data_IF_641297890641
#
_entry.id   IF_641297890641
#
_cell.length_a   1.000
_cell.length_b   1.000
_cell.length_c   1.000
_cell.angle_alpha   90.00
_cell.angle_beta   90.00
_cell.angle_gamma   90.00
#
_symmetry.space_group_name_H-M   'P 1'
#
loop_
_entity.id
_entity.type
_entity.pdbx_description
1 polymer ?
#
# COMPACT_ATOMS: atom_id res chain seq x y z
N UNK A 1 17.62 11.38 -16.79
CA UNK A 1 17.17 12.54 -15.73
C UNK A 1 18.54 12.72 -15.18
N UNK A 2 18.83 14.01 -14.67
CA UNK A 2 19.68 14.48 -13.57
C UNK A 2 18.79 15.46 -12.83
N UNK A 3 19.37 15.46 -11.67
CA UNK A 3 18.73 16.56 -10.41
C UNK A 3 19.41 17.54 -10.56
N UNK A 4 19.36 18.62 -10.65
CA UNK A 4 20.23 20.41 -10.40
C UNK A 4 19.88 20.31 -9.20
N UNK A 5 21.16 20.73 -8.16
CA UNK A 5 21.21 21.37 -7.18
C UNK A 5 22.09 22.66 -6.82
N UNK A 6 21.89 23.21 -8.23
CA UNK A 6 23.03 24.59 -8.67
C UNK A 6 24.55 24.17 -8.33
N UNK A 7 25.37 23.24 -8.24
CA UNK A 7 26.62 23.31 -7.69
C UNK A 7 27.38 23.36 -9.57
N UNK A 8 28.48 23.68 -9.60
CA UNK A 8 29.53 24.13 -10.97
C UNK A 8 30.45 22.64 -10.87
N UNK A 9 30.56 21.92 -9.79
CA UNK A 9 31.53 20.58 -9.89
C UNK A 9 31.47 19.43 -8.19
N UNK A 10 31.67 18.55 -9.19
CA UNK A 10 31.68 16.92 -8.09
C UNK A 10 31.93 17.85 -6.81
N UNK A 11 32.74 18.10 -6.71
CA UNK A 11 33.91 18.90 -5.02
C UNK A 11 33.02 19.94 -4.57
N UNK A 12 31.79 20.55 -5.14
CA UNK A 12 31.05 21.33 -4.76
C UNK A 12 30.07 20.49 -4.24
N UNK A 13 29.04 19.77 -4.79
CA UNK A 13 28.31 18.73 -4.35
C UNK A 13 28.99 18.05 -3.06
N UNK A 14 30.07 17.21 -3.08
CA UNK A 14 30.56 16.88 -1.56
C UNK A 14 30.64 17.80 -0.49
N UNK A 15 31.08 19.16 -0.53
CA UNK A 15 31.26 20.15 0.43
C UNK A 15 29.72 20.17 1.08
N UNK A 16 28.49 20.19 0.07
CA UNK A 16 27.49 20.37 0.35
C UNK A 16 26.74 18.96 0.98
N UNK A 17 27.86 17.82 1.22
CA UNK A 17 27.28 16.65 2.16
C UNK A 17 26.66 15.52 0.85
N UNK A 18 26.85 15.98 -0.24
CA UNK A 18 26.05 15.11 -1.46
C UNK A 18 27.14 13.79 -1.54
N UNK A 19 26.72 12.67 -1.59
CA UNK A 19 27.60 11.12 -1.52
C UNK A 19 26.78 10.26 -2.27
N UNK A 20 27.32 9.37 -2.57
CA UNK A 20 26.54 8.23 -3.52
C UNK A 20 26.15 7.04 -2.31
N UNK A 21 24.84 6.86 -2.94
CA UNK A 21 23.74 6.17 -2.23
C UNK A 21 23.18 7.18 -1.01
N UNK A 22 23.13 8.60 -1.25
CA UNK A 22 22.30 9.21 -0.40
C UNK A 22 20.78 9.35 -0.83
N UNK A 23 19.59 8.89 0.04
CA UNK A 23 18.33 9.40 -0.02
C UNK A 23 17.90 10.11 -1.13
N UNK A 24 17.26 10.31 -1.96
CA UNK A 24 16.35 11.33 -2.80
C UNK A 24 14.93 10.82 -2.65
N UNK A 25 14.09 11.59 -2.36
CA UNK A 25 12.64 11.45 -2.23
C UNK A 25 12.07 12.75 -2.97
N UNK A 26 10.45 12.66 -3.20
CA UNK A 26 9.81 13.70 -3.57
C UNK A 26 9.81 14.64 -2.75
N UNK A 27 9.61 16.00 -3.00
CA UNK A 27 9.35 17.16 -1.88
C UNK A 27 7.43 17.39 -2.35
N UNK A 28 6.69 17.24 -0.93
CA UNK A 28 5.36 17.27 -1.55
C UNK A 28 5.06 17.79 0.34
N UNK A 29 4.00 18.70 0.05
CA UNK A 29 3.11 18.72 1.45
C UNK A 29 2.03 18.02 1.18
N UNK A 30 1.31 18.00 2.70
CA UNK A 30 0.01 17.33 3.05
C UNK A 30 -0.97 18.38 3.19
N UNK A 31 -1.65 18.28 2.01
CA UNK A 31 -2.51 19.36 1.62
C UNK A 31 -4.01 18.80 1.63
N UNK A 32 -5.45 19.34 2.41
CA UNK A 32 -6.72 18.92 2.04
C UNK A 32 -7.12 19.60 0.88
N UNK A 33 -7.52 19.27 -0.32
CA UNK A 33 -8.25 19.48 -1.45
C UNK A 33 -9.36 20.15 -1.00
N UNK A 34 -10.07 21.17 -2.09
CA UNK A 34 -10.84 21.99 -1.87
C UNK A 34 -12.30 21.44 -1.44
N UNK A 35 -12.23 20.11 -1.87
CA UNK A 35 -13.61 18.94 -0.90
C UNK A 35 -12.37 18.42 -0.18
N UNK A 36 -12.97 18.75 1.30
CA UNK A 36 -12.16 18.33 2.97
C UNK A 36 -12.09 16.44 2.89
N UNK A 37 -12.33 16.12 1.78
CA UNK A 37 -12.48 14.52 1.97
C UNK A 37 -11.43 14.31 1.08
N UNK A 38 -10.84 14.59 0.63
CA UNK A 38 -9.99 14.15 -0.71
C UNK A 38 -8.19 14.79 -0.27
N UNK A 39 -7.15 14.17 0.03
CA UNK A 39 -6.03 14.80 0.45
C UNK A 39 -5.01 14.13 -0.29
N UNK A 40 -4.08 15.26 -0.79
CA UNK A 40 -3.21 14.85 -1.33
C UNK A 40 -1.11 14.96 -0.58
N UNK A 41 -0.72 14.37 -1.06
CA UNK A 41 0.86 14.23 -0.26
C UNK A 41 1.53 13.00 -1.35
N UNK A 42 2.92 13.15 -0.95
CA UNK A 42 4.01 12.11 -1.98
C UNK A 42 3.71 10.56 -0.53
N UNK A 43 3.63 9.75 -1.22
CA UNK A 43 3.84 8.13 -0.69
C UNK A 43 2.91 8.09 0.23
N UNK A 44 1.52 7.98 -0.37
CA UNK A 44 0.21 7.42 0.07
C UNK A 44 0.82 6.00 -0.16
N UNK A 45 1.13 5.72 -1.11
CA UNK A 45 1.46 4.94 -1.25
C UNK A 45 3.06 4.51 -0.68
N UNK A 46 3.06 3.66 1.20
CA UNK A 46 2.14 2.76 1.34
C UNK A 46 2.49 3.53 2.78
N UNK A 47 2.41 4.84 3.18
CA UNK A 47 2.08 4.85 4.35
C UNK A 47 0.68 5.13 4.49
N UNK A 48 -0.06 5.26 3.71
CA UNK A 48 -1.93 5.33 4.07
C UNK A 48 -1.95 3.45 4.74
N UNK A 49 -1.58 2.54 4.14
CA UNK A 49 -1.42 1.33 4.44
C UNK A 49 -0.76 1.16 6.09
N UNK A 50 0.11 1.96 6.07
CA UNK A 50 0.81 1.42 7.62
C UNK A 50 0.46 2.50 8.86
N UNK A 51 -1.18 3.89 8.17
CA UNK A 51 -1.63 4.15 9.24
C UNK A 51 -3.16 3.38 9.41
N UNK A 52 -3.55 2.93 8.83
CA UNK A 52 -4.50 1.71 8.88
C UNK A 52 -4.15 0.54 9.51
N UNK A 53 -2.89 0.20 9.75
CA UNK A 53 -2.64 -0.76 10.37
C UNK A 53 -2.19 -0.54 11.75
N UNK A 54 -1.83 0.98 11.97
CA UNK A 54 -1.68 1.67 13.17
C UNK A 54 -3.51 1.84 13.90
N UNK A 55 -4.67 2.26 12.95
CA UNK A 55 -5.90 2.50 13.27
C UNK A 55 -6.43 1.23 13.54
N UNK A 56 -6.33 -0.11 13.42
CA UNK A 56 -6.21 -1.79 14.08
C UNK A 56 -6.28 -1.75 14.67
N UNK A 57 -4.64 -1.91 14.93
CA UNK A 57 -4.06 -1.82 16.35
C UNK A 57 -4.76 -0.67 17.55
N UNK A 58 -4.63 0.27 16.99
CA UNK A 58 -5.40 1.26 18.41
C UNK A 58 -7.06 1.12 18.64
N UNK A 59 -7.67 0.57 17.59
CA UNK A 59 -9.01 0.28 17.67
C UNK A 59 -9.61 -1.63 18.37
N UNK A 60 -8.66 -2.16 18.43
CA UNK A 60 -8.64 -3.72 19.16
C UNK A 60 -8.32 -3.66 19.90
N UNK A 61 -7.35 -2.67 20.68
CA UNK A 61 -5.95 -2.77 22.03
C UNK A 61 -6.92 -3.36 23.17
N UNK A 62 -8.25 -3.27 23.59
CA UNK A 62 -8.82 -3.09 24.55
C UNK A 62 -9.87 -4.59 24.05
N UNK A 63 -9.92 -5.15 22.57
CA UNK A 63 -10.87 -6.01 22.33
C UNK A 63 -9.81 -7.24 22.49
N UNK A 64 -10.75 -8.30 23.25
CA UNK A 64 -9.86 -9.91 23.39
C UNK A 64 -10.65 -10.48 21.90
N UNK A 65 -9.53 -10.59 21.05
CA UNK A 65 -10.13 -10.59 19.90
C UNK A 65 -9.40 -12.28 19.49
N UNK A 66 -9.57 -13.16 20.26
CA UNK A 66 -8.99 -14.34 20.52
C UNK A 66 -8.07 -15.06 19.30
N UNK A 67 -7.26 -13.77 18.75
CA UNK A 67 -6.36 -14.27 17.94
C UNK A 67 -4.94 -13.78 18.34
N UNK A 68 -3.66 -14.48 17.75
CA UNK A 68 -2.93 -13.61 17.79
C UNK A 68 -2.31 -11.98 16.72
N UNK A 69 -2.77 -11.44 16.82
CA UNK A 69 -3.01 -10.07 15.90
C UNK A 69 -1.25 -9.60 15.98
N UNK A 70 -0.45 -10.04 14.51
CA UNK A 70 0.67 -8.94 14.41
C UNK A 70 0.22 -8.39 13.28
N UNK A 71 0.42 -6.59 13.63
CA UNK A 71 0.45 -5.50 12.44
C UNK A 71 1.95 -5.28 12.01
N UNK A 72 2.80 -4.81 10.60
CA UNK A 72 3.87 -4.44 10.75
C UNK A 72 3.76 -3.45 9.63
N UNK A 73 4.99 -2.42 9.16
CA UNK A 73 5.27 -2.27 7.88
C UNK A 73 6.43 -3.01 7.72
N UNK A 74 6.46 -3.50 6.36
CA UNK A 74 7.42 -3.68 5.68
C UNK A 74 8.61 -2.85 5.18
N UNK A 75 9.55 -2.89 5.42
CA UNK A 75 10.14 -2.84 4.19
C UNK A 75 10.99 -3.23 2.91
N UNK A 76 10.88 -1.77 1.72
CA UNK A 76 11.55 -2.78 0.48
C UNK A 76 10.47 -3.61 -0.55
N UNK A 77 9.45 -2.78 -0.23
CA UNK A 77 8.07 -3.33 -1.40
C UNK A 77 8.82 -2.99 -2.39
N UNK A 78 9.09 -1.88 -2.76
CA UNK A 78 8.88 -1.05 -4.02
C UNK A 78 9.71 -1.80 -4.58
N UNK A 79 11.01 -2.43 -4.39
CA UNK A 79 12.20 -2.92 -4.89
C UNK A 79 12.15 -4.53 -4.57
N UNK A 80 10.74 -5.31 -4.65
CA UNK A 80 10.50 -6.71 -4.82
C UNK A 80 10.31 -7.44 -3.59
N UNK A 81 9.31 -6.57 -2.74
CA UNK A 81 8.94 -7.11 -1.89
C UNK A 81 9.03 -8.02 -0.46
N UNK A 82 10.43 -7.31 -0.09
CA UNK A 82 11.83 -8.05 0.28
C UNK A 82 11.35 -7.85 1.31
N UNK A 83 10.87 -7.34 2.23
CA UNK A 83 10.55 -7.17 3.74
C UNK A 83 9.67 -7.82 4.23
N UNK A 84 7.96 -8.23 3.10
CA UNK A 84 7.38 -9.25 3.55
C UNK A 84 7.31 -10.79 3.29
N UNK A 85 8.57 -10.75 3.04
CA UNK A 85 9.73 -12.17 2.61
C UNK A 85 9.78 -12.27 4.03
N UNK A 86 10.83 -11.77 4.85
CA UNK A 86 11.41 -12.08 5.94
C UNK A 86 10.20 -12.05 7.09
N UNK A 87 9.50 -10.93 7.34
CA UNK A 87 8.25 -10.96 8.08
C UNK A 87 7.48 -11.75 8.34
N UNK A 88 7.33 -13.17 7.14
CA UNK A 88 6.41 -13.80 6.86
C UNK A 88 6.43 -14.67 7.54
N UNK A 89 8.02 -15.32 7.00
CA UNK A 89 9.12 -16.37 7.79
C UNK A 89 9.50 -16.53 8.51
N UNK A 90 9.23 -15.40 9.31
CA UNK A 90 9.27 -14.99 11.00
C UNK A 90 8.51 -15.14 11.49
N UNK A 91 7.05 -14.51 10.78
CA UNK A 91 5.56 -14.82 11.90
C UNK A 91 5.56 -15.93 11.69
N UNK A 92 4.93 -16.72 10.55
CA UNK A 92 4.17 -17.51 10.29
C UNK A 92 3.12 -17.28 10.51
N UNK A 93 2.29 -16.53 9.29
CA UNK A 93 0.42 -16.28 10.04
C UNK A 93 0.10 -17.31 9.44
N UNK A 94 -1.41 -17.68 10.19
CA UNK A 94 -2.04 -18.76 9.21
C UNK A 94 -3.03 -17.97 8.45
N UNK A 95 -3.16 -16.34 8.93
CA UNK A 95 -3.52 -15.49 7.67
C UNK A 95 -3.15 -14.24 8.01
N UNK A 96 -3.33 -13.33 7.14
CA UNK A 96 -2.53 -12.55 6.22
C UNK A 96 -3.56 -11.54 5.46
N UNK A 97 -3.11 -10.19 5.83
CA UNK A 97 -4.05 -9.17 4.91
C UNK A 97 -2.76 -7.92 4.66
N UNK A 98 -2.55 -8.16 3.62
CA UNK A 98 -2.04 -6.89 2.58
C UNK A 98 -2.57 -5.87 2.44
N UNK A 99 -2.49 -4.35 2.90
CA UNK A 99 -2.93 -3.77 2.76
C UNK A 99 -1.90 -2.61 1.81
N UNK A 100 -2.15 -2.18 0.88
CA UNK A 100 -1.30 -1.19 -0.33
C UNK A 100 -2.89 -0.56 -1.08
N UNK A 101 -2.11 1.03 -1.80
CA UNK A 101 -2.98 1.63 -2.87
C UNK A 101 -3.13 0.80 -3.74
N UNK A 102 -5.00 1.23 -4.79
CA UNK A 102 -4.94 0.68 -5.93
C UNK A 102 -5.22 1.92 -6.88
N UNK A 103 -4.86 1.69 -8.12
CA UNK A 103 -5.40 2.65 -8.93
C UNK A 103 -6.59 3.04 -8.75
N UNK A 104 -6.69 4.24 -9.09
CA UNK A 104 -8.04 4.56 -9.36
C UNK A 104 -7.91 5.34 -10.87
N UNK A 105 -9.34 4.73 -11.29
CA UNK A 105 -9.23 5.06 -13.16
C UNK A 105 -10.76 6.51 -13.51
N UNK A 106 -11.07 7.27 -12.45
CA UNK A 106 -11.72 7.93 -12.33
C UNK A 106 -11.15 9.84 -12.64
N UNK A 107 -10.05 9.43 -13.23
CA UNK A 107 -9.73 10.88 -13.61
C UNK A 107 -9.59 11.23 -15.31
N UNK A 108 -9.77 11.79 -15.72
CA UNK A 108 -9.86 12.38 -17.18
C UNK A 108 -8.91 11.69 -18.25
N UNK A 109 -9.17 10.74 -18.85
CA UNK A 109 -8.52 9.60 -19.94
C UNK A 109 -8.33 8.47 -19.56
N UNK A 110 -8.72 8.08 -18.36
CA UNK A 110 -8.55 6.30 -17.39
C UNK A 110 -9.88 5.86 -17.58
N UNK A 111 -11.14 6.10 -17.84
CA UNK A 111 -12.39 5.83 -17.42
C UNK A 111 -12.64 4.56 -18.65
N UNK A 112 -12.85 3.86 -17.98
CA UNK A 112 -13.62 2.40 -18.79
C UNK A 112 -12.09 1.98 -19.84
N UNK A 113 -10.95 1.79 -19.24
CA UNK A 113 -9.92 1.03 -20.13
C UNK A 113 -9.29 0.20 -19.50
N UNK A 114 -9.27 -0.08 -18.19
CA UNK A 114 -8.66 -1.36 -17.45
C UNK A 114 -9.38 -1.43 -16.35
N UNK A 115 -10.09 -0.55 -15.10
CA UNK A 115 -10.91 -0.75 -14.25
C UNK A 115 -11.72 0.66 -14.16
N UNK A 116 -12.86 0.21 -13.18
CA UNK A 116 -13.93 1.06 -13.06
C UNK A 116 -13.52 1.70 -11.24
N UNK A 117 -12.67 1.47 -10.79
CA UNK A 117 -12.35 1.99 -9.59
C UNK A 117 -12.38 3.02 -9.51
N UNK A 118 -12.82 3.63 -8.36
CA UNK A 118 -13.06 5.38 -8.20
C UNK A 118 -12.70 5.75 -6.60
N UNK A 119 -12.11 6.74 -6.71
CA UNK A 119 -12.04 7.33 -5.03
C UNK A 119 -13.02 7.86 -4.61
N UNK A 120 -13.09 7.44 -3.58
CA UNK A 120 -14.59 6.95 -2.19
C UNK A 120 -15.62 6.44 -2.73
N UNK A 121 -15.48 5.25 -3.64
CA UNK A 121 -16.05 4.27 -3.89
C UNK A 121 -16.17 3.14 -2.88
N UNK A 122 -15.51 3.33 -1.72
CA UNK A 122 -14.91 1.96 -0.71
C UNK A 122 -13.68 1.34 -1.70
N UNK A 123 -12.82 0.62 -0.31
CA UNK A 123 -11.85 -0.37 -0.08
C UNK A 123 -11.96 -0.87 -1.17
N UNK A 124 -10.75 -1.04 -2.18
CA UNK A 124 -10.62 -2.15 -3.21
C UNK A 124 -10.02 -3.40 -2.56
N UNK A 125 -10.99 -4.61 -2.80
CA UNK A 125 -10.24 -5.90 -3.09
C UNK A 125 -9.60 -6.28 -3.90
N UNK A 126 -8.66 -6.83 -4.06
CA UNK A 126 -7.39 -7.19 -5.28
C UNK A 126 -7.82 -8.65 -5.19
N UNK A 127 -8.46 -8.88 -6.55
CA UNK A 127 -9.02 -10.68 -6.75
C UNK A 127 -7.37 -11.17 -7.09
N UNK A 128 -6.73 -10.40 -7.84
CA UNK A 128 -5.22 -10.55 -8.29
C UNK A 128 -4.49 -9.61 -8.86
N UNK A 129 -3.14 -9.54 -8.40
CA UNK A 129 -2.17 -9.13 -9.09
C UNK A 129 -1.30 -9.82 -9.67
N UNK A 130 -0.09 -9.49 -10.05
CA UNK A 130 1.23 -10.29 -11.16
C UNK A 130 1.78 -11.30 -10.36
N UNK A 131 1.40 -11.20 -8.72
CA UNK A 131 1.92 -11.99 -7.84
C UNK A 131 1.78 -12.41 -7.02
N UNK A 132 0.24 -12.67 -7.15
CA UNK A 132 -0.77 -13.29 -6.05
C UNK A 132 -2.31 -13.48 -6.64
N UNK A 133 -3.25 -14.67 -6.36
CA UNK A 133 -4.30 -14.76 -6.72
C UNK A 133 -5.14 -14.78 -5.18
N UNK A 134 -5.87 -14.15 -5.34
CA UNK A 134 -6.75 -13.87 -3.93
C UNK A 134 -7.01 -14.89 -3.69
N UNK A 135 -7.15 -15.52 -2.13
CA UNK A 135 -7.66 -16.93 -1.77
C UNK A 135 -9.35 -16.73 -1.96
N UNK A 136 -9.70 -17.53 -3.14
CA UNK A 136 -11.09 -17.41 -2.98
C UNK A 136 -12.08 -17.81 -1.52
N UNK A 137 -12.14 -18.50 -0.91
CA UNK A 137 -12.58 -18.75 0.24
C UNK A 137 -12.49 -17.19 0.95
N UNK A 138 -11.02 -16.58 1.16
CA UNK A 138 -11.21 -15.47 2.20
C UNK A 138 -11.59 -14.28 1.38
N UNK A 139 -12.09 -14.26 0.23
CA UNK A 139 -12.55 -13.03 -0.61
C UNK A 139 -14.17 -13.22 -0.76
N UNK A 140 -14.54 -14.22 -0.80
CA UNK A 140 -16.02 -14.35 -0.07
C UNK A 140 -16.28 -13.97 1.41
N UNK A 141 -15.51 -14.52 2.21
CA UNK A 141 -15.60 -13.90 3.46
C UNK A 141 -15.15 -12.13 3.24
N UNK A 142 -14.21 -11.81 2.84
CA UNK A 142 -14.46 -10.27 2.69
C UNK A 142 -15.88 -9.55 2.74
N UNK A 143 -16.53 -10.43 1.29
CA UNK A 143 -17.92 -9.80 0.85
C UNK A 143 -18.69 -10.03 1.26
N UNK A 144 -18.72 -10.91 2.33
CA UNK A 144 -19.88 -11.02 3.45
C UNK A 144 -20.04 -10.28 4.62
N UNK A 145 -18.32 -9.94 5.32
CA UNK A 145 -18.26 -9.16 6.22
C UNK A 145 -18.79 -7.85 5.83
N UNK A 146 -18.08 -7.14 4.65
CA UNK A 146 -18.59 -5.94 3.97
C UNK A 146 -19.91 -5.70 3.91
N UNK A 147 -20.66 -6.83 2.99
CA UNK A 147 -22.58 -6.89 3.17
C UNK A 147 -22.96 -6.58 4.83
N UNK A 148 -22.58 -7.82 5.55
CA UNK A 148 -23.01 -6.87 6.80
C UNK A 148 -22.97 -6.08 7.78
N UNK A 149 -22.02 -5.47 7.33
CA UNK A 149 -21.35 -4.62 7.92
C UNK A 149 -21.98 -2.62 6.93
N UNK A 150 -22.80 -2.77 5.63
CA UNK A 150 -23.13 -1.84 4.86
C UNK A 150 -22.25 -1.30 4.51
N UNK A 151 -21.05 -1.83 4.19
CA UNK A 151 -19.30 -1.53 3.42
C UNK A 151 -19.53 -1.46 1.81
N UNK A 152 -19.45 -0.87 1.09
CA UNK A 152 -19.67 -0.70 -0.20
C UNK A 152 -17.60 -0.67 -0.46
N UNK A 153 -17.37 -1.87 -1.03
CA UNK A 153 -16.31 -2.54 -1.64
C UNK A 153 -16.00 -2.39 -3.49
N UNK A 154 -14.70 -2.42 -3.60
CA UNK A 154 -14.53 -2.54 -5.01
C UNK A 154 -13.72 -3.58 -5.60
N UNK A 155 -14.22 -4.15 -6.50
CA UNK A 155 -13.31 -5.57 -7.00
C UNK A 155 -12.42 -5.20 -8.23
N UNK A 156 -11.29 -5.51 -7.92
CA UNK A 156 -10.26 -4.90 -8.87
C UNK A 156 -8.80 -6.42 -9.20
N UNK A 157 -8.14 -5.73 -10.76
CA UNK A 157 -7.34 -7.01 -10.77
C UNK A 157 -5.88 -5.52 -11.09
N UNK A 158 -4.69 -6.05 -10.73
CA UNK A 158 -3.51 -5.14 -11.44
C UNK A 158 -2.71 -6.04 -11.85
N UNK A 159 -2.93 -6.24 -13.20
CA UNK A 159 -2.13 -7.34 -13.63
C UNK A 159 -0.28 -6.76 -13.99
N UNK A 160 -0.70 -5.39 -14.24
CA UNK A 160 1.24 -4.77 -14.18
C UNK A 160 1.89 -4.08 -12.67
N UNK A 161 1.13 -4.67 -11.82
CA UNK A 161 1.70 -4.64 -10.51
C UNK A 161 1.88 -5.87 -9.49
N UNK A 162 2.47 -5.41 -8.21
CA UNK A 162 2.43 -6.78 -7.15
C UNK A 162 2.15 -6.03 -5.79
N UNK A 163 1.91 -6.87 -4.77
CA UNK A 163 2.10 -6.45 -3.27
C UNK A 163 2.46 -7.44 -2.62
N UNK A 164 2.90 -6.75 -1.39
CA UNK A 164 3.33 -7.91 -0.29
C UNK A 164 3.12 -9.22 -0.09
N UNK A 165 1.37 -9.46 -0.38
CA UNK A 165 1.03 -10.53 -0.55
C UNK A 165 1.45 -11.68 -1.24
N UNK A 166 2.26 -11.14 -2.86
CA UNK A 166 3.03 -11.98 -3.76
C UNK A 166 3.89 -12.97 -2.86
N UNK A 167 4.74 -12.34 -1.82
CA UNK A 167 5.89 -12.97 -1.02
C UNK A 167 5.11 -13.71 0.49
N UNK A 168 3.95 -13.12 0.66
CA UNK A 168 3.73 -13.51 2.07
C UNK A 168 3.06 -15.11 1.68
N UNK A 169 1.90 -15.26 0.65
CA UNK A 169 1.48 -16.39 0.59
C UNK A 169 1.79 -17.75 0.08
N UNK A 170 3.42 -17.75 -0.38
CA UNK A 170 4.40 -18.41 -0.68
C UNK A 170 5.49 -19.05 0.88
N UNK A 171 5.27 -18.16 2.06
CA UNK A 171 6.35 -18.37 3.37
C UNK A 171 5.64 -19.44 3.47
N UNK A 172 7.03 -19.80 4.48
CA UNK A 172 7.13 -21.75 4.88
C UNK A 172 7.42 -21.44 6.59
#
# INVERSE_FOLDING_TARGET
>A
MFIDIGVKSKKEAEQYGIDLGNMITPYSEFETLANNKYLTAKAFDNRYGCALAVDVLNNLKEDDININLVAGANVQEEVGLRGAKVAANKIKPDLAIAVDVAVAYDTPGMSGQVSDTAIGNGPVVIIMDATNIGHVGFTKHIKEVAKKHNISIQLDTTAGGGTDAGSIHVAK
#
